data_IF_216514578284
#
_entry.id   IF_216514578284
#
_cell.length_a   1.000
_cell.length_b   1.000
_cell.length_c   1.000
_cell.angle_alpha   90.00
_cell.angle_beta   90.00
_cell.angle_gamma   90.00
#
_symmetry.space_group_name_H-M   'P 1'
#
loop_
_entity.id
_entity.type
_entity.pdbx_description
1 polymer ?
#
# COMPACT_ATOMS: atom_id res chain seq x y z
N UNK A 1 14.66 43.86 -23.74
CA UNK A 1 15.93 43.27 -23.80
C UNK A 1 15.80 42.40 -22.72
N UNK A 2 14.91 40.96 -23.13
CA UNK A 2 14.32 39.98 -22.10
C UNK A 2 15.51 39.35 -22.41
N UNK A 3 16.24 38.63 -21.68
CA UNK A 3 17.26 37.41 -21.32
C UNK A 3 16.56 36.39 -21.10
N UNK A 4 16.94 35.75 -22.39
CA UNK A 4 16.57 34.36 -22.11
C UNK A 4 17.16 33.04 -21.49
N UNK A 5 16.34 32.86 -20.44
CA UNK A 5 17.23 31.63 -19.79
C UNK A 5 17.05 30.15 -20.15
N UNK A 6 18.40 30.03 -20.94
CA UNK A 6 18.92 28.80 -21.30
C UNK A 6 18.53 27.76 -19.72
N UNK A 7 17.89 26.87 -20.56
CA UNK A 7 17.46 25.60 -19.80
C UNK A 7 18.25 24.77 -19.87
N UNK A 8 19.38 24.11 -18.59
CA UNK A 8 20.17 22.90 -18.39
C UNK A 8 20.01 21.68 -19.16
N UNK A 9 21.11 21.71 -20.39
CA UNK A 9 20.65 20.16 -21.25
C UNK A 9 20.89 19.31 -19.90
N UNK A 10 19.91 18.52 -19.95
CA UNK A 10 19.45 17.18 -19.75
C UNK A 10 21.12 16.22 -20.17
N UNK A 11 21.88 16.11 -19.36
CA UNK A 11 23.27 15.15 -19.44
C UNK A 11 22.41 13.64 -18.60
N UNK A 12 21.50 13.24 -19.94
CA UNK A 12 21.35 11.62 -19.41
C UNK A 12 22.80 10.66 -18.72
N UNK A 13 23.01 10.74 -17.78
CA UNK A 13 24.05 9.72 -17.54
C UNK A 13 24.02 8.38 -17.74
N UNK A 14 24.16 7.77 -19.61
CA UNK A 14 24.26 6.57 -19.28
C UNK A 14 24.80 5.93 -18.55
N UNK A 15 24.36 4.85 -17.39
CA UNK A 15 24.88 4.27 -16.56
C UNK A 15 25.09 3.41 -17.45
N UNK A 16 26.00 2.51 -17.46
CA UNK A 16 26.85 1.10 -18.38
C UNK A 16 26.30 0.29 -17.19
N UNK A 17 25.34 -0.31 -17.18
CA UNK A 17 24.81 -1.36 -17.01
C UNK A 17 25.93 -2.47 -17.05
N UNK A 18 26.80 -2.77 -15.62
CA UNK A 18 27.75 -3.88 -15.71
C UNK A 18 26.56 -4.70 -15.07
N UNK A 19 26.67 -6.02 -15.32
CA UNK A 19 25.87 -7.33 -14.84
C UNK A 19 26.61 -7.75 -13.49
N UNK A 20 25.81 -7.81 -12.37
CA UNK A 20 26.45 -8.11 -11.30
C UNK A 20 26.61 -9.47 -11.38
N UNK A 21 28.15 -10.16 -10.82
CA UNK A 21 28.67 -11.19 -10.98
C UNK A 21 28.15 -11.66 -9.54
N UNK A 22 27.87 -13.37 -9.48
CA UNK A 22 26.71 -14.43 -7.93
C UNK A 22 27.81 -14.04 -7.26
N UNK A 23 28.98 -13.35 -7.29
CA UNK A 23 29.25 -12.98 -5.80
C UNK A 23 29.11 -11.71 -5.30
N UNK A 24 29.06 -10.63 -6.00
CA UNK A 24 28.71 -9.19 -5.66
C UNK A 24 27.17 -9.83 -5.73
N UNK A 25 26.15 -10.44 -6.22
CA UNK A 25 24.66 -10.33 -5.70
C UNK A 25 24.46 -10.89 -4.39
N UNK A 26 25.70 -12.11 -4.26
CA UNK A 26 25.73 -12.58 -2.53
C UNK A 26 26.23 -11.80 -1.56
N UNK A 27 27.06 -11.00 -1.35
CA UNK A 27 27.60 -9.77 -0.71
C UNK A 27 26.18 -8.97 -0.79
N UNK A 28 25.92 -8.39 -1.32
CA UNK A 28 24.74 -7.77 -1.47
C UNK A 28 23.30 -8.06 -0.82
N UNK A 29 23.24 -9.33 -0.79
CA UNK A 29 22.19 -9.84 -0.17
C UNK A 29 22.56 -10.44 1.02
N UNK A 30 23.80 -9.90 1.30
CA UNK A 30 24.24 -9.87 2.66
C UNK A 30 24.23 -8.35 4.01
N UNK A 31 24.11 -7.65 3.05
CA UNK A 31 24.26 -6.09 3.11
C UNK A 31 22.67 -5.67 4.18
N UNK A 32 23.23 -5.43 5.43
CA UNK A 32 22.05 -5.43 5.80
C UNK A 32 22.37 -3.82 6.56
N UNK A 33 21.65 -3.05 5.82
CA UNK A 33 21.27 -1.70 5.86
C UNK A 33 20.34 -0.93 6.70
N UNK A 34 19.80 -0.99 8.13
CA UNK A 34 18.38 -0.38 8.57
C UNK A 34 17.68 0.98 8.16
N UNK A 35 16.69 1.09 7.72
CA UNK A 35 16.07 2.37 7.47
C UNK A 35 15.97 3.14 8.87
N UNK A 36 16.21 4.28 8.30
CA UNK A 36 16.51 5.02 9.69
C UNK A 36 15.17 5.56 9.25
N UNK A 37 14.26 5.17 9.30
CA UNK A 37 12.73 5.70 10.06
C UNK A 37 12.36 4.37 10.89
N UNK A 38 11.89 3.49 10.08
CA UNK A 38 11.40 2.27 10.49
C UNK A 38 12.21 0.81 11.50
N UNK A 39 13.49 1.07 10.98
CA UNK A 39 14.70 0.23 11.62
C UNK A 39 14.64 -1.35 10.72
N UNK A 40 13.66 -1.17 9.74
CA UNK A 40 13.84 -2.16 8.86
C UNK A 40 14.89 -2.49 8.36
N UNK A 41 15.39 -3.98 8.02
CA UNK A 41 16.62 -3.91 7.07
C UNK A 41 16.14 -3.82 5.85
N UNK A 42 16.85 -2.69 4.50
CA UNK A 42 16.61 -2.78 3.06
C UNK A 42 16.79 -3.70 2.29
N UNK A 43 16.64 -3.55 1.10
CA UNK A 43 16.86 -4.31 0.12
C UNK A 43 17.92 -3.29 -0.62
N UNK A 44 18.79 -4.05 -1.48
CA UNK A 44 19.89 -2.91 -2.25
C UNK A 44 18.97 -2.55 -3.15
N UNK A 45 19.58 -0.99 -3.92
CA UNK A 45 18.73 -0.98 -5.44
C UNK A 45 19.22 -1.95 -6.43
N UNK A 46 20.56 -2.32 -6.38
CA UNK A 46 20.98 -2.73 -7.81
C UNK A 46 20.59 -4.60 -7.89
N UNK A 47 20.27 -4.85 -6.34
CA UNK A 47 19.30 -6.22 -6.34
C UNK A 47 17.73 -6.07 -6.89
N UNK A 48 17.11 -5.50 -6.03
CA UNK A 48 16.41 -5.11 -7.13
C UNK A 48 16.03 -5.13 -8.31
N UNK A 49 16.67 -4.31 -9.37
CA UNK A 49 17.32 -3.87 -10.56
C UNK A 49 17.27 -5.52 -11.01
N UNK A 50 18.08 -6.21 -10.63
CA UNK A 50 18.36 -7.55 -10.90
C UNK A 50 17.08 -8.35 -10.71
N UNK A 51 16.47 -8.26 -9.64
CA UNK A 51 14.95 -9.00 -10.12
C UNK A 51 14.03 -8.54 -11.12
N UNK A 52 14.33 -6.96 -11.09
CA UNK A 52 13.39 -6.91 -12.37
C UNK A 52 13.66 -7.85 -13.70
N UNK A 53 14.73 -8.00 -14.06
CA UNK A 53 14.94 -8.65 -15.41
C UNK A 53 14.95 -10.14 -15.00
N UNK A 54 14.45 -10.60 -14.01
CA UNK A 54 13.83 -12.11 -14.27
C UNK A 54 12.63 -12.38 -14.50
N UNK A 55 12.26 -12.71 -15.73
CA UNK A 55 11.20 -13.52 -16.31
C UNK A 55 10.63 -14.25 -15.62
N UNK A 56 10.96 -15.00 -14.84
CA UNK A 56 10.58 -16.07 -14.52
C UNK A 56 9.76 -15.71 -12.63
N UNK A 57 9.62 -14.66 -12.73
CA UNK A 57 9.01 -13.86 -11.50
C UNK A 57 7.75 -13.79 -11.99
N UNK A 58 7.43 -13.65 -13.53
CA UNK A 58 6.03 -13.77 -14.30
C UNK A 58 5.48 -15.10 -14.59
N UNK A 59 6.38 -15.97 -14.00
CA UNK A 59 6.09 -17.76 -14.31
C UNK A 59 4.99 -18.20 -13.18
N UNK A 60 4.94 -19.59 -12.59
CA UNK A 60 4.37 -20.22 -11.60
C UNK A 60 4.84 -19.53 -10.52
N UNK A 61 3.93 -19.52 -9.36
CA UNK A 61 4.34 -18.96 -8.09
C UNK A 61 5.34 -19.71 -7.39
N UNK A 62 5.11 -21.38 -7.82
CA UNK A 62 6.15 -21.58 -6.89
C UNK A 62 7.79 -21.40 -7.38
N UNK A 63 7.52 -21.10 -8.87
CA UNK A 63 9.09 -20.78 -9.54
C UNK A 63 9.08 -19.32 -9.04
N UNK A 64 8.50 -17.98 -9.08
CA UNK A 64 8.95 -17.02 -8.49
C UNK A 64 8.88 -17.04 -6.83
N UNK A 65 7.87 -17.66 -6.03
CA UNK A 65 8.27 -17.65 -4.75
C UNK A 65 10.09 -18.38 -4.31
N UNK A 66 10.48 -19.39 -4.99
CA UNK A 66 11.73 -19.34 -4.95
C UNK A 66 12.87 -18.53 -5.23
N UNK A 67 12.56 -18.03 -5.70
CA UNK A 67 13.24 -16.32 -6.12
C UNK A 67 13.10 -15.40 -5.30
N UNK A 68 12.03 -15.50 -4.81
CA UNK A 68 12.08 -14.03 -3.52
C UNK A 68 12.04 -14.86 -2.45
N UNK A 69 11.85 -15.70 -1.93
CA UNK A 69 12.06 -16.79 -1.12
C UNK A 69 13.42 -16.04 0.22
N UNK A 70 14.74 -15.60 -0.30
CA UNK A 70 16.00 -15.30 -0.17
C UNK A 70 15.78 -14.06 0.70
N UNK A 71 14.54 -13.29 0.18
CA UNK A 71 14.17 -11.28 0.59
C UNK A 71 13.19 -11.79 1.35
N UNK A 72 12.49 -12.66 2.31
CA UNK A 72 11.39 -12.54 2.69
C UNK A 72 11.34 -11.58 3.95
N UNK A 73 12.77 -12.07 4.75
CA UNK A 73 13.13 -11.16 5.85
C UNK A 73 13.25 -9.83 5.97
N UNK A 74 13.59 -9.28 4.49
CA UNK A 74 13.33 -7.65 4.51
C UNK A 74 12.01 -7.17 3.79
N UNK A 75 10.98 -8.23 3.41
CA UNK A 75 10.24 -7.56 3.29
C UNK A 75 9.27 -6.78 4.34
N UNK A 76 8.65 -5.55 4.27
CA UNK A 76 7.62 -5.03 5.38
C UNK A 76 6.72 -6.06 5.65
N UNK A 77 5.83 -6.21 7.13
CA UNK A 77 5.05 -6.64 7.56
C UNK A 77 3.50 -7.29 6.83
N UNK A 78 3.36 -6.20 5.88
CA UNK A 78 2.12 -6.74 5.04
C UNK A 78 2.66 -7.73 3.78
N UNK A 79 3.45 -7.13 3.12
CA UNK A 79 3.99 -7.93 1.71
C UNK A 79 4.68 -9.28 2.45
N UNK A 80 5.36 -9.77 3.13
CA UNK A 80 5.55 -10.78 4.17
C UNK A 80 4.45 -11.75 4.43
N UNK A 81 3.00 -11.34 4.99
CA UNK A 81 2.31 -11.49 5.07
C UNK A 81 1.40 -12.33 4.13
N UNK A 82 1.38 -11.16 2.54
CA UNK A 82 1.01 -11.77 1.26
C UNK A 82 1.66 -12.52 1.32
N UNK A 83 2.99 -12.40 1.36
CA UNK A 83 4.10 -13.41 0.87
C UNK A 83 3.42 -14.82 1.36
N UNK A 84 3.73 -15.17 2.37
CA UNK A 84 3.70 -16.04 3.21
C UNK A 84 1.72 -16.56 2.80
N UNK A 85 1.23 -15.90 2.53
CA UNK A 85 -0.47 -16.60 1.80
C UNK A 85 -0.01 -16.98 0.48
N UNK A 86 0.67 -16.55 -0.58
CA UNK A 86 1.11 -16.83 -2.15
C UNK A 86 1.88 -18.63 -1.60
N UNK A 87 2.70 -18.66 -0.65
CA UNK A 87 3.26 -19.45 0.11
C UNK A 87 2.22 -20.43 -0.27
N UNK A 88 1.68 -20.57 0.73
CA UNK A 88 0.01 -21.50 1.27
C UNK A 88 -0.66 -21.62 0.29
N UNK A 89 -1.20 -20.74 -1.08
CA UNK A 89 -1.74 -21.17 -1.98
C UNK A 89 -0.74 -21.67 -3.14
N UNK A 90 0.10 -21.39 -3.56
CA UNK A 90 1.08 -22.27 -4.27
C UNK A 90 0.92 -23.61 -4.30
N UNK A 91 1.52 -24.08 -2.63
CA UNK A 91 1.46 -25.44 -2.75
C UNK A 91 -0.28 -25.95 -2.67
N UNK A 92 -1.09 -25.65 -3.13
CA UNK A 92 -2.70 -26.14 -3.73
C UNK A 92 -2.69 -25.92 -5.20
N UNK A 93 -1.97 -25.13 -5.57
CA UNK A 93 -2.25 -24.26 -7.09
C UNK A 93 -0.39 -24.51 -7.43
N UNK A 94 -0.02 -24.98 -8.22
CA UNK A 94 1.72 -24.89 -8.06
C UNK A 94 1.64 -24.00 -9.56
N UNK A 95 0.65 -24.71 -10.63
CA UNK A 95 0.91 -24.04 -11.81
C UNK A 95 0.54 -22.46 -12.04
N UNK A 96 -0.31 -22.76 -11.14
CA UNK A 96 -0.83 -20.95 -10.93
C UNK A 96 0.17 -19.40 -10.87
N UNK A 97 0.00 -18.44 -11.41
CA UNK A 97 1.16 -17.46 -11.40
C UNK A 97 0.27 -16.09 -10.32
N UNK A 98 1.00 -15.43 -9.89
CA UNK A 98 0.71 -14.82 -8.49
C UNK A 98 -0.67 -13.89 -9.26
N UNK A 99 -0.98 -13.62 -10.55
CA UNK A 99 -1.87 -12.66 -10.33
C UNK A 99 -3.39 -14.01 -10.45
N UNK A 100 -3.21 -14.54 -10.24
CA UNK A 100 -4.06 -15.98 -10.31
C UNK A 100 -4.54 -16.65 -9.29
N UNK A 101 -3.45 -16.44 -8.35
CA UNK A 101 -3.49 -16.98 -6.82
C UNK A 101 -4.12 -15.39 -5.99
N UNK A 102 -3.72 -14.12 -6.45
CA UNK A 102 -4.36 -12.75 -6.38
C UNK A 102 -5.56 -12.99 -6.28
N UNK A 103 -6.23 -13.57 -7.33
CA UNK A 103 -7.62 -12.94 -8.03
C UNK A 103 -8.65 -14.24 -6.99
N UNK A 104 -8.07 -14.93 -7.07
CA UNK A 104 -8.96 -15.93 -5.99
C UNK A 104 -9.38 -15.66 -4.57
N UNK A 105 -7.74 -14.74 -4.24
CA UNK A 105 -8.14 -14.45 -2.65
C UNK A 105 -8.80 -12.98 -2.82
N UNK A 106 -8.57 -12.95 -4.08
CA UNK A 106 -9.75 -11.52 -4.34
C UNK A 106 -10.91 -11.33 -3.76
N UNK A 107 -11.62 -12.38 -4.35
CA UNK A 107 -12.99 -13.28 -4.42
C UNK A 107 -13.34 -13.06 -3.40
N UNK A 108 -12.81 -13.72 -2.65
CA UNK A 108 -13.04 -14.48 -0.68
C UNK A 108 -13.21 -13.14 -0.17
N UNK A 109 -11.80 -12.67 -0.07
CA UNK A 109 -11.79 -11.11 0.67
C UNK A 109 -13.15 -10.10 0.22
N UNK A 110 -13.48 -10.22 -0.98
CA UNK A 110 -14.69 -9.04 -1.33
C UNK A 110 -15.69 -9.71 -0.65
N UNK A 111 -15.95 -10.73 -0.84
CA UNK A 111 -17.08 -11.74 -0.50
C UNK A 111 -17.09 -11.48 1.15
N UNK A 112 -16.28 -11.82 2.21
CA UNK A 112 -16.35 -11.36 3.20
C UNK A 112 -16.50 -10.20 4.04
N UNK A 113 -16.13 -9.19 3.39
CA UNK A 113 -15.94 -7.45 3.51
C UNK A 113 -17.48 -7.24 3.47
N UNK A 114 -18.03 -7.81 2.44
CA UNK A 114 -19.36 -7.38 1.45
C UNK A 114 -20.41 -7.69 2.69
N UNK A 115 -20.00 -9.18 3.08
CA UNK A 115 -20.92 -9.49 4.41
C UNK A 115 -21.01 -8.93 5.88
N UNK A 116 -19.70 -8.71 6.20
CA UNK A 116 -19.90 -7.84 7.63
C UNK A 116 -20.00 -6.20 7.35
N UNK A 117 -19.93 -5.55 6.00
CA UNK A 117 -20.56 -4.13 5.98
C UNK A 117 -21.82 -4.20 5.84
N UNK A 118 -22.35 -5.21 5.10
CA UNK A 118 -23.82 -5.33 4.69
C UNK A 118 -24.36 -5.07 6.16
N UNK A 119 -24.05 -6.10 6.84
CA UNK A 119 -25.03 -6.41 8.22
C UNK A 119 -24.28 -5.37 9.27
N UNK A 120 -23.79 -4.23 9.30
CA UNK A 120 -23.25 -3.29 9.80
C UNK A 120 -24.16 -2.00 8.93
N UNK A 121 -23.98 -1.83 7.85
CA UNK A 121 -24.69 -0.61 6.96
C UNK A 121 -26.31 -0.49 7.13
N UNK A 122 -26.91 -2.23 7.25
CA UNK A 122 -28.13 -2.65 7.34
C UNK A 122 -28.78 -2.01 8.98
N UNK A 123 -27.73 -2.24 9.87
CA UNK A 123 -27.75 -1.79 11.00
C UNK A 123 -28.13 -0.22 11.23
N UNK A 124 -26.96 0.16 10.28
CA UNK A 124 -26.79 2.05 10.45
C UNK A 124 -28.47 2.26 10.08
N UNK A 125 -28.53 1.44 8.61
CA UNK A 125 -30.26 1.86 8.13
C UNK A 125 -31.32 1.81 8.55
N UNK A 126 -31.42 0.61 9.75
CA UNK A 126 -32.63 0.39 10.89
C UNK A 126 -32.92 1.88 11.27
N UNK A 127 -32.29 2.94 11.71
CA UNK A 127 -32.09 4.10 12.50
C UNK A 127 -32.82 5.48 10.80
N UNK A 128 -32.47 5.19 10.14
CA UNK A 128 -33.39 5.79 8.71
C UNK A 128 -34.71 5.75 8.99
N UNK A 129 -35.40 5.25 9.76
CA UNK A 129 -36.66 4.79 9.82
C UNK A 129 -37.33 5.92 10.99
N UNK A 130 -35.86 6.54 11.94
CA UNK A 130 -36.65 7.07 12.75
C UNK A 130 -36.01 8.69 12.73
N UNK A 131 -35.47 8.52 11.73
CA UNK A 131 -34.39 9.94 11.61
C UNK A 131 -35.24 10.97 10.45
N UNK A 132 -35.32 12.22 10.50
CA UNK A 132 -35.74 13.48 9.41
C UNK A 132 -34.81 12.67 7.97
N UNK A 133 -36.18 13.07 7.25
CA UNK A 133 -35.56 12.48 5.78
C UNK A 133 -34.37 13.35 4.97
N UNK A 134 -33.78 13.93 5.42
CA UNK A 134 -32.79 14.47 5.05
C UNK A 134 -31.60 14.16 5.59
N UNK A 135 -31.69 13.67 6.81
CA UNK A 135 -30.66 13.03 7.72
C UNK A 135 -30.59 11.64 7.17
N UNK A 136 -31.69 10.94 6.72
CA UNK A 136 -31.41 9.57 6.48
C UNK A 136 -30.83 9.66 4.80
N UNK A 137 -31.44 10.84 3.94
CA UNK A 137 -31.01 10.62 2.59
C UNK A 137 -29.53 10.71 2.55
N UNK A 138 -28.80 11.86 3.66
CA UNK A 138 -27.25 11.71 3.77
C UNK A 138 -26.50 10.79 4.01
N UNK A 139 -27.15 9.83 5.27
CA UNK A 139 -26.27 8.40 5.49
C UNK A 139 -26.26 7.53 4.48
N UNK A 140 -27.65 7.66 3.82
CA UNK A 140 -27.80 6.52 2.51
C UNK A 140 -26.65 7.18 1.19
N UNK A 141 -26.65 8.06 1.32
CA UNK A 141 -25.63 8.85 0.18
C UNK A 141 -23.94 8.39 0.74
N UNK A 142 -23.94 8.56 2.02
CA UNK A 142 -22.55 8.29 2.60
C UNK A 142 -22.11 6.60 2.16
N UNK A 143 -23.30 5.54 3.09
CA UNK A 143 -23.22 4.30 2.63
C UNK A 143 -22.70 4.11 1.13
N UNK A 144 -24.12 4.41 0.09
CA UNK A 144 -23.74 4.14 -0.87
C UNK A 144 -21.99 4.40 -1.81
N UNK A 145 -21.69 5.16 -1.78
CA UNK A 145 -20.61 6.14 -2.09
C UNK A 145 -19.24 5.32 -1.25
N UNK A 146 -19.48 4.99 0.13
CA UNK A 146 -18.46 3.95 0.94
C UNK A 146 -18.58 2.66 0.30
N UNK A 147 -19.72 2.40 -0.07
CA UNK A 147 -19.24 0.94 -1.24
C UNK A 147 -19.33 0.91 -2.96
N UNK A 148 -19.47 2.50 -3.44
CA UNK A 148 -18.53 2.64 -4.62
C UNK A 148 -17.28 2.69 -4.56
N UNK A 149 -16.45 2.92 -3.45
CA UNK A 149 -15.33 3.36 -3.05
C UNK A 149 -14.49 1.68 -2.46
N UNK A 150 -15.36 0.96 -2.22
CA UNK A 150 -14.36 -0.49 -1.94
C UNK A 150 -14.66 -1.53 -3.51
N UNK A 151 -16.01 -1.32 -4.13
CA UNK A 151 -16.23 -2.63 -5.20
C UNK A 151 -15.69 -1.41 -6.46
N UNK A 152 -15.62 -0.61 -6.85
CA UNK A 152 -14.58 -0.14 -8.06
C UNK A 152 -13.75 -0.40 -8.40
N UNK A 153 -13.70 -0.76 -9.45
CA UNK A 153 -12.39 -1.41 -10.54
C UNK A 153 -11.33 -0.85 -9.93
N UNK A 154 -11.19 0.30 -10.15
CA UNK A 154 -10.12 1.68 -10.47
C UNK A 154 -9.09 1.71 -9.07
N UNK A 155 -8.17 1.79 -8.50
CA UNK A 155 -6.91 2.25 -6.94
C UNK A 155 -7.80 3.11 -6.56
N UNK A 156 -9.13 3.51 -6.34
CA UNK A 156 -9.36 4.45 -5.38
C UNK A 156 -9.66 4.16 -4.33
N UNK A 157 -8.60 5.60 -3.56
CA UNK A 157 -8.26 5.60 -1.83
C UNK A 157 -8.84 4.31 -1.03
N UNK A 158 -8.15 3.38 -0.31
CA UNK A 158 -8.48 2.16 0.50
C UNK A 158 -9.85 2.85 1.60
N UNK A 159 -10.54 1.73 1.80
CA UNK A 159 -11.60 2.52 2.84
C UNK A 159 -11.09 2.19 3.97
N UNK A 160 -11.05 3.89 4.80
CA UNK A 160 -10.37 3.66 6.05
C UNK A 160 -11.83 4.00 6.65
N UNK A 161 -11.75 3.43 7.90
CA UNK A 161 -13.11 3.99 9.15
C UNK A 161 -12.85 5.15 9.36
N UNK A 162 -12.05 5.26 9.53
CA UNK A 162 -11.08 6.97 10.71
C UNK A 162 -12.22 7.86 9.65
N UNK A 163 -12.08 7.97 8.19
CA UNK A 163 -12.80 8.90 7.23
C UNK A 163 -14.34 8.78 7.16
N UNK A 164 -14.37 7.30 7.27
CA UNK A 164 -16.14 7.05 7.39
C UNK A 164 -16.71 7.58 8.91
N UNK A 165 -15.84 7.48 9.68
CA UNK A 165 -16.71 7.84 11.40
C UNK A 165 -16.98 9.06 10.95
N UNK A 166 -15.37 9.48 10.77
CA UNK A 166 -15.22 11.20 10.68
C UNK A 166 -16.91 11.91 9.36
N UNK A 167 -16.76 11.62 8.65
CA UNK A 167 -18.11 11.73 7.60
C UNK A 167 -19.27 11.66 8.80
N UNK A 168 -19.43 10.68 9.11
CA UNK A 168 -20.80 10.07 9.90
C UNK A 168 -20.71 10.91 10.74
N UNK A 169 -19.90 11.32 11.93
CA UNK A 169 -20.02 12.13 12.61
C UNK A 169 -20.78 13.70 12.61
N UNK A 170 -20.05 13.74 11.16
CA UNK A 170 -20.61 14.92 10.59
C UNK A 170 -22.56 15.63 10.57
N UNK A 171 -22.47 13.92 10.28
CA UNK A 171 -23.95 13.81 9.57
C UNK A 171 -24.69 13.65 10.68
N UNK A 172 -24.46 12.87 11.76
CA UNK A 172 -25.37 12.40 13.03
C UNK A 172 -25.69 13.91 13.89
N UNK A 173 -24.12 14.58 14.35
CA UNK A 173 -24.60 15.75 14.95
C UNK A 173 -25.99 16.58 14.68
N UNK A 174 -26.28 16.37 13.48
CA UNK A 174 -27.87 16.89 12.82
C UNK A 174 -28.79 16.49 13.34
N UNK A 175 -28.21 14.84 14.31
CA UNK A 175 -29.97 14.88 14.68
C UNK A 175 -30.20 15.63 16.15
N UNK A 176 -29.65 15.80 16.88
CA UNK A 176 -29.52 17.08 18.04
C UNK A 176 -29.75 15.97 19.34
N UNK A 177 -29.82 14.32 18.88
CA UNK A 177 -30.38 13.30 20.03
C UNK A 177 -28.80 12.60 20.17
N UNK A 178 -28.13 13.06 21.33
CA UNK A 178 -26.86 12.31 21.71
C UNK A 178 -26.58 11.01 21.75
N UNK A 179 -28.01 10.21 22.31
CA UNK A 179 -28.16 8.66 22.48
C UNK A 179 -28.31 7.65 21.15
N UNK A 180 -28.84 8.55 19.90
CA UNK A 180 -29.01 7.91 18.82
C UNK A 180 -27.47 8.37 17.97
N UNK A 181 -27.21 9.10 18.50
CA UNK A 181 -25.88 9.67 18.09
C UNK A 181 -24.70 8.33 18.15
N UNK A 182 -24.60 8.66 19.54
CA UNK A 182 -23.53 7.21 19.93
C UNK A 182 -23.74 6.54 19.42
N UNK A 183 -25.41 5.72 19.64
CA UNK A 183 -25.49 4.23 18.55
C UNK A 183 -25.18 3.69 17.75
N UNK A 184 -25.36 4.65 16.50
CA UNK A 184 -24.56 5.14 15.08
C UNK A 184 -22.92 4.47 15.19
N UNK A 185 -22.54 5.43 15.80
CA UNK A 185 -21.04 5.58 15.85
C UNK A 185 -20.33 4.38 16.15
N UNK A 186 -21.46 3.73 17.45
CA UNK A 186 -20.50 2.49 18.15
C UNK A 186 -20.94 1.40 17.33
N UNK A 187 -21.88 1.05 16.10
CA UNK A 187 -22.14 0.47 15.30
C UNK A 187 -21.20 0.32 14.37
N UNK A 188 -20.41 1.77 13.71
CA UNK A 188 -20.01 2.05 12.68
C UNK A 188 -18.65 1.83 13.59
N UNK A 189 -18.17 1.99 14.38
CA UNK A 189 -16.94 1.77 15.16
C UNK A 189 -16.30 -0.34 15.16
N UNK A 190 -17.71 -0.98 15.39
CA UNK A 190 -17.46 -2.14 14.36
C UNK A 190 -16.80 -2.74 13.09
N UNK A 191 -16.84 -1.89 12.18
CA UNK A 191 -16.59 -1.67 10.88
C UNK A 191 -14.86 -1.58 11.10
N UNK A 192 -13.98 -3.15 10.40
CA UNK A 192 -12.74 -2.83 10.53
C UNK A 192 -12.06 -1.82 9.93
N UNK A 193 -10.73 -1.35 11.06
CA UNK A 193 -9.94 -0.32 10.99
C UNK A 193 -9.85 0.09 9.71
N UNK A 194 -8.97 -1.08 8.66
CA UNK A 194 -8.89 0.06 7.55
C UNK A 194 -9.81 -1.95 6.59
N UNK A 195 -9.54 -1.45 5.52
CA UNK A 195 -9.52 -2.77 4.70
C UNK A 195 -8.08 -3.63 5.19
N UNK A 196 -8.10 -4.69 5.76
CA UNK A 196 -6.51 -5.14 6.32
C UNK A 196 -5.91 -4.83 5.08
N UNK A 197 -4.62 -4.48 5.50
CA UNK A 197 -3.40 -3.96 4.62
C UNK A 197 -3.39 -4.74 3.20
N UNK A 198 -3.67 -6.14 3.87
CA UNK A 198 -3.06 -7.40 3.08
C UNK A 198 -4.60 -6.98 1.84
N UNK A 199 -5.49 -6.63 2.28
CA UNK A 199 -6.94 -6.21 1.35
C UNK A 199 -6.51 -5.41 0.18
N UNK A 200 -5.67 -4.16 0.91
CA UNK A 200 -5.20 -3.29 0.25
C UNK A 200 -4.23 -3.87 -0.90
N UNK A 201 -3.20 -4.45 -0.29
CA UNK A 201 -2.18 -5.08 -1.49
C UNK A 201 -2.78 -5.60 -2.61
N UNK A 202 -4.11 -6.85 -2.38
CA UNK A 202 -4.47 -7.58 -3.17
C UNK A 202 -5.59 -6.27 -4.16
N UNK A 203 -6.55 -5.58 -3.62
CA UNK A 203 -7.03 -4.56 -4.33
C UNK A 203 -6.21 -3.64 -5.21
N UNK A 204 -4.98 -3.39 -4.67
CA UNK A 204 -4.24 -2.24 -5.69
C UNK A 204 -3.48 -3.25 -6.91
N UNK A 205 -3.10 -4.62 -6.39
CA UNK A 205 -1.86 -5.54 -7.40
C UNK A 205 -3.09 -6.44 -8.37
N UNK A 206 -4.57 -6.75 -7.73
CA UNK A 206 -4.87 -7.29 -8.55
C UNK A 206 -5.11 -7.97 -10.36
N UNK A 207 -4.75 -5.97 -10.92
CA UNK A 207 -5.11 -5.93 -12.30
C UNK A 207 -3.63 -5.44 -12.81
N UNK A 208 -2.44 -5.91 -12.10
CA UNK A 208 -0.57 -5.78 -12.78
C UNK A 208 -0.75 -7.30 -13.40
N UNK A 209 0.54 -7.27 -13.82
CA UNK A 209 1.32 -8.55 -14.31
C UNK A 209 1.73 -9.13 -13.61
N UNK A 210 2.07 -10.72 -13.56
CA UNK A 210 2.61 -11.37 -12.05
C UNK A 210 3.58 -10.82 -11.98
N UNK A 211 4.54 -10.76 -12.53
CA UNK A 211 6.48 -10.04 -12.13
C UNK A 211 5.41 -8.72 -11.30
N UNK A 212 5.30 -7.66 -11.82
CA UNK A 212 4.91 -6.57 -11.19
C UNK A 212 4.06 -6.75 -9.60
N UNK A 213 3.03 -8.19 -9.38
CA UNK A 213 2.89 -8.38 -7.99
C UNK A 213 4.10 -9.01 -7.46
N UNK A 214 4.64 -9.50 -7.76
CA UNK A 214 5.93 -10.00 -7.56
C UNK A 214 7.08 -9.28 -6.76
N UNK A 215 7.09 -8.09 -7.77
CA UNK A 215 8.08 -6.97 -7.47
C UNK A 215 7.46 -6.50 -6.51
N UNK A 216 6.28 -6.20 -6.49
CA UNK A 216 5.82 -4.86 -5.09
C UNK A 216 5.77 -5.88 -3.70
N UNK A 217 6.23 -7.05 -3.64
CA UNK A 217 6.49 -7.82 -2.36
C UNK A 217 7.72 -7.24 -1.83
N UNK A 218 8.89 -6.87 -2.19
CA UNK A 218 9.90 -6.20 -2.15
C UNK A 218 10.55 -4.56 -2.67
N UNK A 219 9.69 -4.16 -3.12
CA UNK A 219 9.39 -2.39 -3.47
C UNK A 219 9.55 -1.52 -2.58
N UNK A 220 9.07 -2.37 -1.22
CA UNK A 220 8.37 -0.89 -0.20
C UNK A 220 9.82 -0.89 0.56
N UNK A 221 10.90 -1.97 0.64
CA UNK A 221 11.98 -2.54 1.26
C UNK A 221 13.41 -2.08 0.42
N UNK A 222 13.36 -1.34 -0.85
CA UNK A 222 14.44 -1.27 -1.59
C UNK A 222 14.91 0.13 -0.57
N UNK A 223 16.02 0.29 -0.68
CA UNK A 223 16.75 1.52 0.47
C UNK A 223 16.70 2.83 -1.00
N UNK A 224 16.55 4.01 -0.39
CA UNK A 224 16.40 5.10 -1.17
C UNK A 224 17.31 6.05 -0.05
N UNK A 225 18.24 7.39 -0.97
CA UNK A 225 18.55 8.11 -0.55
C UNK A 225 17.85 9.35 -0.62
N UNK A 226 17.34 10.26 0.66
CA UNK A 226 16.03 10.61 0.81
C UNK A 226 17.03 12.21 1.01
N UNK A 227 16.20 13.50 0.92
CA UNK A 227 16.70 14.38 1.65
C UNK A 227 16.37 14.56 3.04
N UNK A 228 16.75 14.55 4.51
CA UNK A 228 16.54 15.12 5.87
C UNK A 228 15.48 15.96 6.35
N UNK A 229 15.84 16.86 5.16
CA UNK A 229 15.04 18.69 4.84
C UNK A 229 14.90 18.22 3.84
N UNK A 230 13.00 18.43 3.07
CA UNK A 230 12.78 18.08 1.44
C UNK A 230 13.43 19.85 1.09
N UNK A 231 13.45 19.59 -0.44
CA UNK A 231 14.28 20.65 -1.15
C UNK A 231 13.15 21.66 -0.97
N UNK A 232 11.69 21.24 -0.63
CA UNK A 232 10.54 22.07 -0.77
C UNK A 232 10.48 23.08 0.47
N UNK A 233 11.35 22.99 1.51
CA UNK A 233 11.46 23.38 3.01
C UNK A 233 13.27 24.42 2.71
N UNK A 234 13.53 23.89 1.21
CA UNK A 234 14.86 24.98 1.38
C UNK A 234 16.25 23.72 1.68
N UNK A 235 16.11 22.01 1.66
CA UNK A 235 16.78 21.53 1.81
C UNK A 235 18.23 21.77 1.26
N UNK A 236 19.39 21.67 1.62
CA UNK A 236 20.56 21.61 0.36
C UNK A 236 20.75 20.17 0.23
N UNK A 237 21.27 20.22 -1.28
CA UNK A 237 21.55 19.08 -1.73
C UNK A 237 22.87 18.79 -1.60
N UNK A 238 23.60 18.36 -0.40
CA UNK A 238 24.70 18.14 0.31
C UNK A 238 25.17 16.66 1.18
N UNK A 239 25.80 16.34 1.24
CA UNK A 239 25.77 15.23 2.08
C UNK A 239 25.13 14.45 3.24
N UNK A 240 25.46 15.89 4.07
CA UNK A 240 24.61 16.12 5.31
C UNK A 240 23.37 16.23 5.56
N UNK A 241 22.68 16.48 4.30
CA UNK A 241 21.14 16.36 4.15
C UNK A 241 20.64 15.26 3.18
N UNK A 242 21.21 13.97 3.51
CA UNK A 242 20.41 12.79 2.86
C UNK A 242 20.52 11.60 4.34
N UNK A 243 19.75 10.70 4.14
CA UNK A 243 19.40 9.79 4.82
C UNK A 243 19.14 8.70 3.86
N UNK A 244 19.16 7.55 4.26
CA UNK A 244 18.92 6.18 3.46
C UNK A 244 17.17 5.60 4.76
N UNK A 245 16.71 5.95 2.98
CA UNK A 245 15.00 5.40 3.75
C UNK A 245 14.61 3.88 2.81
N UNK A 246 13.62 3.14 3.62
CA UNK A 246 12.57 2.31 2.47
C UNK A 246 12.13 3.18 1.71
N UNK A 247 11.37 2.32 0.74
CA UNK A 247 11.00 3.31 -0.31
C UNK A 247 9.20 3.61 0.24
N UNK A 248 8.91 2.13 1.28
CA UNK A 248 7.85 2.40 1.96
C UNK A 248 7.98 3.63 2.98
N UNK A 249 8.88 4.14 3.85
CA UNK A 249 8.66 5.02 4.50
C UNK A 249 8.77 6.43 3.77
N UNK A 250 9.94 6.64 2.53
CA UNK A 250 9.70 7.75 1.73
C UNK A 250 8.71 7.93 1.54
N UNK A 251 7.78 6.82 0.91
CA UNK A 251 6.45 7.33 0.20
C UNK A 251 5.34 7.84 1.17
N UNK A 252 5.16 7.01 2.33
CA UNK A 252 4.66 7.86 3.54
C UNK A 252 4.41 8.62 4.09
N UNK A 253 5.90 10.00 3.85
CA UNK A 253 6.00 10.60 4.72
C UNK A 253 5.87 11.77 3.34
N UNK A 254 6.39 11.27 2.23
CA UNK A 254 5.88 12.60 1.05
C UNK A 254 6.49 13.88 1.39
N UNK A 255 6.30 15.25 1.70
CA UNK A 255 6.99 16.47 1.59
C UNK A 255 7.43 16.63 3.35
N UNK A 256 7.39 15.85 4.27
CA UNK A 256 7.75 15.95 6.03
C UNK A 256 9.32 15.66 6.40
N UNK A 257 9.36 16.79 7.31
CA UNK A 257 11.23 16.39 7.55
C UNK A 257 11.29 14.47 8.18
N UNK A 258 12.40 13.99 7.93
CA UNK A 258 12.56 12.95 8.82
C UNK A 258 12.09 12.88 10.02
N UNK A 259 12.98 14.13 10.72
CA UNK A 259 12.98 14.67 12.30
C UNK A 259 11.26 14.63 12.45
N UNK A 260 10.42 14.65 12.01
CA UNK A 260 8.67 14.57 12.27
C UNK A 260 8.47 12.98 11.93
N UNK A 261 9.06 11.99 11.82
CA UNK A 261 8.61 10.52 11.47
C UNK A 261 9.45 9.38 12.53
N UNK A 262 10.53 9.78 13.34
CA UNK A 262 11.01 9.26 14.48
C UNK A 262 10.92 10.09 15.98
#
# INVERSE_FOLDING_TARGET
>A
MEKKIKKPENSSFKVEEIPLTRKELKDLLNFHIPCLCCGMDMLHPDLYMHLMEKKELGGSASSAIKILEPYEKVMHPVERQVFNMFKSMAGKYPDKNFKELLMMKKEIHELALVKIQSGIFNKISFYRRILPTKIARRLRKLIINTNDIIFTPEPHKPFSRRIFIHKLKNIVKTIGNTRIENEILEIARRLPRSSDEVCAFVVKNARKRPEIIALNLIHPSVGTFEHILPKCMNGKNNSLNFALECSYCNNSRHHYPIAEQI
#
